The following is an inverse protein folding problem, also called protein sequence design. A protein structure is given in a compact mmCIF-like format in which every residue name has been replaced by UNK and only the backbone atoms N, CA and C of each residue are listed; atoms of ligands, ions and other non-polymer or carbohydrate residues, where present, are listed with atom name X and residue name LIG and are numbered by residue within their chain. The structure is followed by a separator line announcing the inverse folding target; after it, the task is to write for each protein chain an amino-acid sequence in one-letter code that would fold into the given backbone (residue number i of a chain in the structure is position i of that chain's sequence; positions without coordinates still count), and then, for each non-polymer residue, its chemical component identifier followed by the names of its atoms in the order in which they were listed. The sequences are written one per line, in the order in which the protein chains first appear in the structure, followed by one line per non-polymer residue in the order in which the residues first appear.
data_IF_645792418244
#
_entry.id   IF_645792418244
#
_cell.length_a   1.000
_cell.length_b   1.000
_cell.length_c   1.000
_cell.angle_alpha   90.00
_cell.angle_beta   90.00
_cell.angle_gamma   90.00
#
_symmetry.space_group_name_H-M   'P 1'
#
loop_
_entity.id
_entity.type
_entity.pdbx_description
1 polymer ?
2 polymer ?
3 polymer ?
4 non-polymer ?
5 non-polymer ?
6 non-polymer ?
7 non-polymer ?
8 water ?
#
loop_
_entity_poly.entity_id
_entity_poly.type
_entity_poly.pdbx_seq_one_letter_code
_entity_poly.pdbx_strand_id
2 'polydeoxyribonucleotide' '(DG)(DG)(DG)(DT)(DT)(DT)(DC)(DC)(DA)(DC)(DT)(DT)(DA)(DT)(DT)(DC)(DA)(DT)(DC)(DA)(DT)(DT)(DT)(DT)(DA)(DG)' ?
3 'polydeoxyribonucleotide' '(DC)(DC)(DT)(DA)(DA)(DA)(DA)(DT)(DG)(DA)(DT)(DG)(DA)(DA)(DT)(DA)(DA)(DG)(DT)(DG)(DG)(DA)(DA)(DA)(DC)(DC)' ?
#
# COMPACT_ATOMS: atom_id res chain seq x y z
N UNK A 7 -9.93 17.74 4.67
CA UNK A 7 -10.07 16.42 5.25
C UNK A 7 -8.71 15.74 5.41
N UNK A 8 -7.88 16.29 6.30
CA UNK A 8 -6.55 15.73 6.54
C UNK A 8 -6.65 14.24 6.86
N UNK A 9 -5.83 13.45 6.16
CA UNK A 9 -5.94 12.00 6.27
C UNK A 9 -5.55 11.54 7.67
N UNK A 10 -6.29 10.56 8.19
CA UNK A 10 -6.01 10.04 9.51
C UNK A 10 -4.59 9.46 9.57
N UNK A 11 -3.89 9.61 10.69
CA UNK A 11 -2.51 9.09 10.74
C UNK A 11 -2.44 7.59 10.52
N UNK A 12 -3.32 6.81 11.14
CA UNK A 12 -3.30 5.36 10.93
C UNK A 12 -3.73 4.99 9.51
N UNK A 13 -4.71 5.71 8.97
CA UNK A 13 -5.08 5.49 7.56
C UNK A 13 -3.90 5.81 6.66
N UNK A 14 -3.12 6.84 7.03
CA UNK A 14 -1.94 7.18 6.24
C UNK A 14 -0.87 6.09 6.36
N UNK A 15 -0.72 5.50 7.54
CA UNK A 15 0.27 4.44 7.71
C UNK A 15 -0.16 3.17 6.99
N UNK A 16 -1.45 2.85 7.03
CA UNK A 16 -1.94 1.71 6.26
C UNK A 16 -1.75 1.89 4.77
N UNK A 17 -1.94 3.11 4.27
CA UNK A 17 -1.72 3.37 2.86
C UNK A 17 -0.23 3.33 2.52
N UNK A 18 0.62 3.79 3.43
CA UNK A 18 2.07 3.71 3.21
C UNK A 18 2.55 2.27 3.21
N UNK A 19 1.99 1.44 4.10
CA UNK A 19 2.33 0.02 4.09
C UNK A 19 1.98 -0.62 2.76
N UNK A 20 0.98 -0.09 2.05
CA UNK A 20 0.55 -0.68 0.80
C UNK A 20 1.39 -0.16 -0.37
N UNK A 21 1.47 1.16 -0.54
CA UNK A 21 2.12 1.74 -1.71
C UNK A 21 3.34 2.59 -1.36
N UNK A 22 3.79 2.57 -0.10
CA UNK A 22 4.94 3.36 0.27
C UNK A 22 6.24 2.80 -0.25
N UNK A 23 7.29 3.63 -0.20
CA UNK A 23 8.60 3.22 -0.67
C UNK A 23 9.65 4.17 -0.13
N UNK A 24 10.67 3.62 0.51
CA UNK A 24 11.81 4.39 0.99
C UNK A 24 12.95 4.29 -0.01
N UNK A 25 13.68 5.39 -0.19
CA UNK A 25 14.72 5.47 -1.20
C UNK A 25 16.02 5.97 -0.59
N UNK A 26 17.13 5.33 -0.96
CA UNK A 26 18.46 5.74 -0.54
C UNK A 26 19.37 5.65 -1.75
N UNK A 27 19.70 6.81 -2.33
CA UNK A 27 20.52 6.88 -3.53
C UNK A 27 21.98 7.06 -3.15
N UNK A 28 22.86 6.29 -3.79
CA UNK A 28 24.30 6.41 -3.63
C UNK A 28 24.88 6.54 -5.03
N UNK A 29 25.08 7.79 -5.47
CA UNK A 29 25.40 8.09 -6.86
C UNK A 29 26.87 8.45 -7.00
N UNK A 30 27.51 7.92 -8.05
CA UNK A 30 28.83 8.40 -8.44
C UNK A 30 28.78 9.91 -8.66
N UNK A 31 29.86 10.60 -8.32
CA UNK A 31 29.87 12.04 -8.55
C UNK A 31 31.29 12.58 -8.45
N UNK A 32 31.74 13.24 -9.53
CA UNK A 32 33.05 13.89 -9.53
C UNK A 32 33.06 15.13 -8.65
N UNK A 33 31.93 15.82 -8.54
CA UNK A 33 31.85 17.06 -7.77
C UNK A 33 31.73 16.84 -6.28
N UNK A 34 31.92 15.62 -5.80
CA UNK A 34 31.85 15.30 -4.38
C UNK A 34 33.24 14.95 -3.86
N UNK A 35 33.49 15.30 -2.60
CA UNK A 35 34.78 15.02 -2.00
C UNK A 35 35.01 13.53 -1.84
N UNK A 36 34.04 12.81 -1.28
CA UNK A 36 34.15 11.37 -1.09
C UNK A 36 33.76 10.65 -2.38
N UNK A 37 33.59 11.41 -3.46
CA UNK A 37 33.23 10.81 -4.72
C UNK A 37 31.85 10.20 -4.77
N UNK A 38 30.97 10.58 -3.85
CA UNK A 38 29.61 10.04 -3.82
C UNK A 38 28.68 11.06 -3.20
N UNK A 39 27.52 11.24 -3.83
CA UNK A 39 26.43 12.03 -3.28
C UNK A 39 25.26 11.11 -2.97
N UNK A 40 24.46 11.49 -1.97
CA UNK A 40 23.37 10.66 -1.50
C UNK A 40 22.06 11.43 -1.53
N UNK A 41 20.96 10.69 -1.41
CA UNK A 41 19.63 11.27 -1.34
C UNK A 41 18.73 10.27 -0.62
N UNK A 42 18.04 10.74 0.42
CA UNK A 42 17.23 9.88 1.27
C UNK A 42 15.82 10.45 1.36
N UNK A 43 14.83 9.58 1.45
CA UNK A 43 13.46 10.03 1.58
C UNK A 43 12.48 8.89 1.42
N UNK A 44 11.22 9.27 1.25
CA UNK A 44 10.09 8.36 1.14
C UNK A 44 9.16 8.87 0.06
N UNK A 45 8.63 7.96 -0.76
CA UNK A 45 7.84 8.36 -1.91
C UNK A 45 6.62 7.45 -2.08
N UNK A 46 5.62 7.98 -2.78
CA UNK A 46 4.42 7.24 -3.16
C UNK A 46 4.10 7.60 -4.59
N UNK A 47 3.93 6.59 -5.45
CA UNK A 47 3.58 6.79 -6.84
C UNK A 47 2.23 6.15 -7.10
N UNK A 48 1.27 6.95 -7.54
CA UNK A 48 -0.09 6.50 -7.78
C UNK A 48 -0.51 6.89 -9.20
N UNK A 49 -1.64 6.35 -9.63
CA UNK A 49 -2.24 6.75 -10.89
C UNK A 49 -2.74 8.20 -10.81
N UNK A 50 -2.81 8.86 -11.96
CA UNK A 50 -3.23 10.25 -11.98
C UNK A 50 -4.60 10.44 -11.33
N UNK A 51 -5.46 9.42 -11.41
CA UNK A 51 -6.81 9.56 -10.88
C UNK A 51 -6.83 9.78 -9.37
N UNK A 52 -5.76 9.40 -8.67
CA UNK A 52 -5.67 9.57 -7.22
C UNK A 52 -4.59 10.58 -6.83
N UNK A 53 -4.33 11.57 -7.69
CA UNK A 53 -3.41 12.63 -7.32
C UNK A 53 -3.87 13.36 -6.06
N UNK A 54 -5.19 13.38 -5.81
CA UNK A 54 -5.69 14.04 -4.62
C UNK A 54 -5.17 13.41 -3.34
N UNK A 55 -4.96 12.09 -3.35
CA UNK A 55 -4.41 11.42 -2.18
C UNK A 55 -3.04 11.99 -1.84
N UNK A 56 -2.19 12.15 -2.86
CA UNK A 56 -0.87 12.72 -2.63
C UNK A 56 -0.96 14.17 -2.15
N UNK A 57 -1.88 14.94 -2.73
CA UNK A 57 -2.04 16.33 -2.30
C UNK A 57 -2.54 16.41 -0.86
N UNK A 58 -3.34 15.44 -0.42
CA UNK A 58 -3.79 15.43 0.96
C UNK A 58 -2.66 15.04 1.90
N UNK A 59 -1.90 14.01 1.55
CA UNK A 59 -0.75 13.62 2.38
C UNK A 59 0.25 14.77 2.47
N UNK A 60 0.57 15.38 1.32
CA UNK A 60 1.45 16.54 1.31
C UNK A 60 0.93 17.64 2.23
N UNK A 61 -0.39 17.86 2.20
CA UNK A 61 -0.98 18.90 3.03
C UNK A 61 -1.06 18.49 4.50
N UNK A 62 -1.29 17.19 4.77
CA UNK A 62 -1.35 16.74 6.16
C UNK A 62 0.02 16.80 6.81
N UNK A 63 1.06 16.35 6.11
CA UNK A 63 2.42 16.39 6.63
C UNK A 63 3.10 17.75 6.44
N UNK A 64 2.53 18.63 5.62
CA UNK A 64 3.19 19.89 5.29
C UNK A 64 4.61 19.66 4.79
N UNK A 65 4.77 18.59 4.00
CA UNK A 65 6.09 18.17 3.54
C UNK A 65 5.90 17.36 2.26
N UNK A 66 6.88 17.44 1.37
CA UNK A 66 6.89 16.63 0.17
C UNK A 66 6.63 17.45 -1.08
N UNK A 67 7.06 16.90 -2.21
CA UNK A 67 6.89 17.51 -3.52
C UNK A 67 6.15 16.54 -4.42
N UNK A 68 5.32 17.07 -5.30
CA UNK A 68 4.50 16.28 -6.21
C UNK A 68 4.90 16.59 -7.64
N UNK A 69 5.03 15.55 -8.45
CA UNK A 69 5.39 15.69 -9.86
C UNK A 69 4.80 14.51 -10.63
N UNK A 70 4.72 14.68 -11.94
CA UNK A 70 4.19 13.62 -12.79
C UNK A 70 5.21 12.48 -12.93
N UNK A 71 4.69 11.28 -13.13
CA UNK A 71 5.49 10.08 -13.36
C UNK A 71 4.97 9.43 -14.64
N UNK A 72 5.23 10.07 -15.77
CA UNK A 72 4.61 9.69 -17.01
C UNK A 72 3.31 10.43 -17.24
N UNK A 73 2.60 10.03 -18.29
CA UNK A 73 1.34 10.65 -18.62
C UNK A 73 0.16 10.07 -17.83
N UNK A 74 0.39 9.04 -17.00
CA UNK A 74 -0.71 8.38 -16.30
C UNK A 74 -0.38 8.12 -14.83
N UNK A 75 0.66 8.74 -14.29
CA UNK A 75 1.03 8.49 -12.91
C UNK A 75 1.56 9.75 -12.26
N UNK A 76 1.26 9.91 -10.96
CA UNK A 76 1.78 11.00 -10.15
C UNK A 76 2.57 10.41 -8.99
N UNK A 77 3.51 11.19 -8.48
CA UNK A 77 4.37 10.72 -7.40
C UNK A 77 4.53 11.82 -6.35
N UNK A 78 4.58 11.40 -5.08
CA UNK A 78 4.90 12.29 -3.97
C UNK A 78 6.28 11.89 -3.47
N UNK A 79 7.26 12.77 -3.64
CA UNK A 79 8.63 12.53 -3.25
C UNK A 79 9.04 13.55 -2.19
N UNK A 80 9.52 13.05 -1.05
CA UNK A 80 10.05 13.90 0.01
C UNK A 80 11.49 13.48 0.25
N UNK A 81 12.42 14.34 -0.15
CA UNK A 81 13.85 14.10 0.06
C UNK A 81 14.53 15.22 0.82
N UNK A 82 13.85 16.34 1.07
CA UNK A 82 14.42 17.39 1.91
C UNK A 82 14.76 16.82 3.28
N UNK A 83 16.03 16.92 3.66
CA UNK A 83 16.51 16.19 4.83
C UNK A 83 15.72 16.56 6.08
N UNK A 84 15.64 17.86 6.40
CA UNK A 84 14.92 18.27 7.60
C UNK A 84 13.45 17.86 7.53
N UNK A 85 12.91 17.74 6.32
CA UNK A 85 11.53 17.27 6.17
C UNK A 85 11.40 15.79 6.49
N UNK A 86 12.50 15.03 6.44
CA UNK A 86 12.45 13.62 6.81
C UNK A 86 12.15 13.42 8.29
N UNK A 87 12.33 14.45 9.12
CA UNK A 87 11.99 14.33 10.53
C UNK A 87 10.50 14.21 10.74
N UNK A 88 9.69 14.77 9.83
CA UNK A 88 8.25 14.57 9.89
C UNK A 88 7.89 13.12 9.58
N UNK A 89 8.60 12.52 8.61
CA UNK A 89 8.37 11.11 8.29
C UNK A 89 8.68 10.24 9.50
N UNK A 90 9.86 10.42 10.09
CA UNK A 90 10.28 9.59 11.22
C UNK A 90 9.32 9.76 12.39
N UNK A 91 8.94 11.00 12.70
CA UNK A 91 8.03 11.23 13.81
C UNK A 91 6.69 10.53 13.60
N UNK A 92 6.18 10.56 12.37
CA UNK A 92 4.90 9.89 12.09
C UNK A 92 5.02 8.39 12.28
N UNK A 93 6.03 7.78 11.67
CA UNK A 93 6.15 6.32 11.72
C UNK A 93 6.62 5.81 13.06
N UNK A 94 7.23 6.67 13.89
CA UNK A 94 7.52 6.27 15.26
C UNK A 94 6.25 6.17 16.08
N UNK A 95 5.29 7.04 15.83
CA UNK A 95 4.02 7.02 16.56
C UNK A 95 3.01 6.09 15.92
N UNK A 96 3.03 5.93 14.60
CA UNK A 96 2.11 5.08 13.87
C UNK A 96 2.93 4.12 13.00
N UNK A 97 3.43 3.04 13.59
CA UNK A 97 4.42 2.22 12.89
C UNK A 97 3.81 1.33 11.81
N UNK A 98 4.61 1.10 10.77
CA UNK A 98 4.26 0.14 9.74
C UNK A 98 4.35 -1.28 10.30
N UNK A 99 3.62 -2.21 9.69
CA UNK A 99 3.52 -3.56 10.23
C UNK A 99 3.87 -4.60 9.18
N UNK A 100 4.05 -4.17 7.93
CA UNK A 100 4.46 -5.09 6.88
C UNK A 100 5.99 -5.19 6.85
N UNK A 101 6.50 -6.00 5.91
CA UNK A 101 7.95 -6.10 5.75
C UNK A 101 8.58 -4.75 5.43
N UNK A 102 7.79 -3.79 4.97
CA UNK A 102 8.30 -2.44 4.74
C UNK A 102 8.82 -1.80 6.02
N UNK A 103 8.44 -2.33 7.18
CA UNK A 103 9.00 -1.82 8.44
C UNK A 103 10.51 -1.98 8.47
N UNK A 104 11.01 -3.12 7.99
CA UNK A 104 12.46 -3.31 7.90
C UNK A 104 13.12 -2.28 7.02
N UNK A 105 12.43 -1.86 5.94
CA UNK A 105 12.97 -0.81 5.09
C UNK A 105 12.96 0.54 5.80
N UNK A 106 11.96 0.79 6.65
CA UNK A 106 11.92 2.04 7.40
C UNK A 106 13.03 2.09 8.45
N UNK A 107 13.32 0.95 9.07
CA UNK A 107 14.38 0.91 10.08
C UNK A 107 15.74 1.18 9.47
N UNK A 108 15.97 0.71 8.25
CA UNK A 108 17.20 1.06 7.54
C UNK A 108 17.18 2.52 7.12
N UNK A 109 16.02 3.00 6.68
CA UNK A 109 15.88 4.42 6.32
C UNK A 109 16.23 5.32 7.51
N UNK A 110 15.95 4.87 8.73
CA UNK A 110 16.31 5.67 9.90
C UNK A 110 17.81 5.62 10.16
N UNK A 111 18.40 4.42 10.08
CA UNK A 111 19.85 4.30 10.26
C UNK A 111 20.59 5.17 9.25
N UNK A 112 20.08 5.26 8.03
CA UNK A 112 20.69 6.14 7.04
C UNK A 112 20.49 7.60 7.41
N UNK A 113 19.33 7.94 7.98
CA UNK A 113 19.09 9.31 8.41
C UNK A 113 20.07 9.71 9.50
N UNK A 114 20.29 8.84 10.49
CA UNK A 114 21.23 9.15 11.56
C UNK A 114 22.63 9.38 11.02
N UNK A 115 23.01 8.65 9.96
CA UNK A 115 24.33 8.84 9.36
C UNK A 115 24.42 10.22 8.73
N UNK A 116 23.46 10.58 7.87
CA UNK A 116 23.53 11.85 7.18
C UNK A 116 23.30 13.03 8.11
N UNK A 117 22.51 12.85 9.16
CA UNK A 117 22.31 13.93 10.13
C UNK A 117 23.64 14.36 10.73
N UNK A 118 24.53 13.39 11.01
CA UNK A 118 25.87 13.70 11.50
C UNK A 118 26.80 14.22 10.42
N UNK A 119 26.34 14.31 9.17
CA UNK A 119 27.17 14.67 8.03
C UNK A 119 28.25 13.64 7.76
N UNK A 120 28.12 12.45 8.33
CA UNK A 120 29.09 11.38 8.07
C UNK A 120 29.13 11.01 6.59
N UNK A 121 28.01 11.16 5.88
CA UNK A 121 27.97 10.83 4.47
C UNK A 121 28.96 11.63 3.65
N UNK A 122 29.51 12.71 4.20
CA UNK A 122 30.57 13.46 3.52
C UNK A 122 31.93 12.81 3.69
N UNK A 123 32.11 11.99 4.71
CA UNK A 123 33.36 11.25 4.92
C UNK A 123 33.28 9.88 4.25
N UNK A 124 34.46 9.30 4.01
CA UNK A 124 34.52 8.01 3.32
C UNK A 124 33.81 6.92 4.12
N UNK A 125 34.09 6.85 5.43
CA UNK A 125 33.45 5.83 6.25
C UNK A 125 31.93 6.01 6.29
N UNK A 126 31.46 7.24 6.19
CA UNK A 126 30.02 7.46 6.13
C UNK A 126 29.39 6.82 4.91
N UNK A 127 30.06 6.93 3.76
CA UNK A 127 29.55 6.30 2.55
C UNK A 127 29.59 4.79 2.66
N UNK A 128 30.70 4.25 3.21
CA UNK A 128 30.78 2.81 3.42
C UNK A 128 29.68 2.32 4.34
N UNK A 129 29.29 3.14 5.32
CA UNK A 129 28.19 2.77 6.21
C UNK A 129 26.86 2.80 5.47
N UNK A 130 26.64 3.81 4.64
CA UNK A 130 25.38 3.91 3.90
C UNK A 130 25.24 2.77 2.90
N UNK A 131 26.34 2.38 2.25
CA UNK A 131 26.31 1.19 1.40
C UNK A 131 25.96 -0.03 2.24
N UNK A 132 26.53 -0.12 3.45
CA UNK A 132 26.16 -1.18 4.37
C UNK A 132 24.65 -1.22 4.56
N UNK A 133 24.04 -0.05 4.76
CA UNK A 133 22.60 0.02 5.03
C UNK A 133 21.82 -0.25 3.76
N UNK A 134 22.26 0.30 2.63
CA UNK A 134 21.51 0.16 1.38
C UNK A 134 21.50 -1.28 0.89
N UNK A 135 22.51 -2.07 1.23
CA UNK A 135 22.59 -3.44 0.75
C UNK A 135 21.38 -4.27 1.18
N UNK A 136 20.71 -3.89 2.26
CA UNK A 136 19.54 -4.61 2.75
C UNK A 136 18.24 -3.85 2.53
N UNK A 137 18.29 -2.71 1.85
CA UNK A 137 17.12 -1.87 1.63
C UNK A 137 16.53 -2.14 0.26
N UNK A 138 15.24 -2.48 0.25
CA UNK A 138 14.52 -2.74 -0.99
C UNK A 138 15.27 -3.77 -1.85
N UNK A 139 15.68 -3.40 -3.06
CA UNK A 139 16.31 -4.38 -3.95
C UNK A 139 17.83 -4.45 -3.80
N UNK A 140 18.39 -3.82 -2.77
CA UNK A 140 19.80 -3.97 -2.47
C UNK A 140 20.72 -3.09 -3.30
N UNK A 141 21.99 -3.46 -3.29
CA UNK A 141 23.00 -2.70 -4.00
C UNK A 141 22.92 -2.95 -5.51
N UNK A 142 23.25 -1.91 -6.28
CA UNK A 142 23.41 -2.08 -7.71
C UNK A 142 24.68 -2.89 -7.99
N UNK A 143 24.81 -3.35 -9.24
CA UNK A 143 26.01 -4.07 -9.62
C UNK A 143 27.23 -3.16 -9.55
N UNK A 144 27.06 -1.89 -9.92
CA UNK A 144 28.17 -0.94 -9.84
C UNK A 144 28.64 -0.76 -8.40
N UNK A 145 27.69 -0.62 -7.47
CA UNK A 145 28.07 -0.47 -6.06
C UNK A 145 28.73 -1.73 -5.53
N UNK A 146 28.19 -2.90 -5.89
CA UNK A 146 28.82 -4.15 -5.48
C UNK A 146 30.27 -4.20 -5.94
N UNK A 147 30.55 -3.73 -7.15
CA UNK A 147 31.92 -3.71 -7.64
C UNK A 147 32.78 -2.69 -6.90
N UNK A 148 32.17 -1.56 -6.49
CA UNK A 148 32.92 -0.53 -5.77
C UNK A 148 33.12 -0.87 -4.31
N UNK A 149 32.30 -1.74 -3.73
CA UNK A 149 32.39 -2.12 -2.32
C UNK A 149 32.41 -3.64 -2.21
N UNK A 150 33.46 -4.28 -2.72
CA UNK A 150 33.52 -5.76 -2.64
C UNK A 150 33.67 -6.26 -1.22
N UNK A 151 34.24 -5.47 -0.32
CA UNK A 151 34.42 -5.85 1.07
C UNK A 151 33.21 -5.55 1.93
N UNK A 152 32.10 -5.13 1.31
CA UNK A 152 30.90 -4.80 2.07
C UNK A 152 30.37 -6.02 2.80
N UNK A 153 30.11 -5.86 4.10
CA UNK A 153 29.56 -6.92 4.95
C UNK A 153 28.45 -6.29 5.79
N UNK A 154 27.20 -6.69 5.53
CA UNK A 154 26.04 -6.15 6.23
C UNK A 154 25.46 -7.20 7.17
N UNK A 155 24.93 -6.73 8.30
CA UNK A 155 24.28 -7.63 9.24
C UNK A 155 23.03 -8.25 8.61
N UNK A 156 22.58 -9.35 9.20
CA UNK A 156 21.40 -10.04 8.69
C UNK A 156 20.16 -9.19 8.91
N UNK A 157 19.26 -9.21 7.94
CA UNK A 157 17.98 -8.51 8.03
C UNK A 157 16.91 -9.49 8.50
N UNK A 158 16.46 -9.33 9.74
CA UNK A 158 15.45 -10.20 10.29
C UNK A 158 14.07 -9.90 9.70
N UNK A 159 13.27 -10.95 9.56
CA UNK A 159 11.95 -10.79 8.98
C UNK A 159 11.00 -10.11 9.96
N UNK A 160 10.03 -9.38 9.41
CA UNK A 160 9.07 -8.63 10.20
C UNK A 160 7.82 -9.49 10.42
N UNK A 161 7.15 -9.25 11.55
CA UNK A 161 5.89 -9.93 11.83
C UNK A 161 5.15 -9.10 12.88
N UNK A 162 4.24 -8.24 12.43
CA UNK A 162 3.45 -7.39 13.31
C UNK A 162 1.97 -7.59 13.01
N UNK A 163 1.14 -7.37 14.02
CA UNK A 163 -0.29 -7.58 13.90
C UNK A 163 -1.01 -6.27 13.56
N UNK A 164 -2.20 -6.42 12.98
CA UNK A 164 -3.04 -5.28 12.61
C UNK A 164 -3.37 -4.49 13.87
N UNK A 165 -3.01 -3.21 13.93
CA UNK A 165 -3.23 -2.43 15.17
C UNK A 165 -4.68 -2.02 15.38
N UNK A 166 -5.33 -1.53 14.32
CA UNK A 166 -6.70 -1.04 14.44
C UNK A 166 -7.34 -1.03 13.06
N UNK A 167 -8.61 -0.62 13.02
CA UNK A 167 -9.35 -0.60 11.75
C UNK A 167 -8.94 0.57 10.87
N UNK A 168 -8.45 1.67 11.45
CA UNK A 168 -7.96 2.77 10.63
C UNK A 168 -6.83 2.30 9.72
N UNK A 169 -5.89 1.53 10.27
CA UNK A 169 -4.82 0.98 9.44
C UNK A 169 -5.39 0.09 8.34
N UNK A 170 -6.35 -0.76 8.68
CA UNK A 170 -6.95 -1.64 7.67
C UNK A 170 -7.62 -0.83 6.57
N UNK A 171 -8.29 0.28 6.93
CA UNK A 171 -8.90 1.13 5.92
C UNK A 171 -7.85 1.70 4.97
N UNK A 172 -6.73 2.18 5.53
CA UNK A 172 -5.67 2.70 4.68
C UNK A 172 -5.03 1.61 3.83
N UNK A 173 -4.80 0.43 4.41
CA UNK A 173 -4.24 -0.67 3.64
C UNK A 173 -5.21 -1.16 2.57
N UNK A 174 -6.50 -1.26 2.92
CA UNK A 174 -7.48 -1.66 1.93
C UNK A 174 -7.64 -0.62 0.83
N UNK A 175 -7.50 0.66 1.16
CA UNK A 175 -7.55 1.70 0.13
C UNK A 175 -6.48 1.49 -0.94
N UNK A 176 -5.40 0.79 -0.62
CA UNK A 176 -4.35 0.55 -1.59
C UNK A 176 -4.42 -0.81 -2.23
N UNK A 177 -4.64 -1.85 -1.42
CA UNK A 177 -4.60 -3.23 -1.89
C UNK A 177 -5.98 -3.85 -2.09
N UNK A 178 -7.06 -3.20 -1.64
CA UNK A 178 -8.36 -3.80 -1.66
C UNK A 178 -9.01 -3.78 -3.04
N UNK A 179 -10.18 -4.44 -3.13
CA UNK A 179 -10.94 -4.50 -4.36
C UNK A 179 -12.35 -4.94 -4.05
N UNK A 180 -13.33 -4.22 -4.58
CA UNK A 180 -14.74 -4.52 -4.40
C UNK A 180 -15.35 -4.86 -5.75
N UNK A 181 -15.95 -6.05 -5.85
CA UNK A 181 -16.33 -6.62 -7.13
C UNK A 181 -17.75 -7.15 -7.07
N UNK A 182 -18.51 -6.91 -8.15
CA UNK A 182 -19.84 -7.45 -8.32
C UNK A 182 -19.74 -8.58 -9.35
N UNK A 183 -19.85 -9.82 -8.89
CA UNK A 183 -19.68 -10.98 -9.74
C UNK A 183 -21.04 -11.37 -10.33
N UNK A 184 -21.14 -11.35 -11.65
CA UNK A 184 -22.36 -11.72 -12.36
C UNK A 184 -22.21 -13.15 -12.87
N UNK A 185 -22.64 -14.11 -12.05
CA UNK A 185 -22.53 -15.53 -12.36
C UNK A 185 -23.62 -15.86 -13.38
N UNK A 186 -23.26 -15.92 -14.65
CA UNK A 186 -24.22 -16.22 -15.69
C UNK A 186 -24.73 -17.66 -15.56
N UNK A 187 -25.96 -17.88 -15.97
CA UNK A 187 -26.59 -19.19 -15.85
C UNK A 187 -27.81 -19.24 -16.74
N UNK A 188 -28.21 -20.46 -17.09
CA UNK A 188 -29.46 -20.69 -17.82
C UNK A 188 -30.63 -20.83 -16.85
N UNK A 189 -30.73 -19.89 -15.92
CA UNK A 189 -31.71 -19.92 -14.85
C UNK A 189 -32.88 -18.98 -15.18
N UNK A 190 -33.67 -18.64 -14.17
CA UNK A 190 -34.79 -17.72 -14.33
C UNK A 190 -34.31 -16.37 -14.83
N UNK A 191 -33.82 -15.52 -13.91
CA UNK A 191 -33.28 -14.24 -14.31
C UNK A 191 -32.07 -14.40 -15.22
N UNK A 192 -31.33 -15.51 -15.07
CA UNK A 192 -30.18 -15.78 -15.89
C UNK A 192 -28.86 -15.35 -15.31
N UNK A 193 -28.86 -14.59 -14.21
CA UNK A 193 -27.64 -14.10 -13.60
C UNK A 193 -27.78 -14.18 -12.07
N UNK A 194 -26.74 -14.69 -11.41
CA UNK A 194 -26.65 -14.72 -9.97
C UNK A 194 -25.67 -13.65 -9.53
N UNK A 195 -26.14 -12.68 -8.74
CA UNK A 195 -25.29 -11.60 -8.27
C UNK A 195 -24.54 -12.07 -7.03
N UNK A 196 -23.21 -11.88 -7.04
CA UNK A 196 -22.37 -12.25 -5.91
C UNK A 196 -21.36 -11.15 -5.66
N UNK A 197 -21.42 -10.55 -4.47
CA UNK A 197 -20.44 -9.54 -4.08
C UNK A 197 -19.16 -10.22 -3.61
N UNK A 198 -18.03 -9.64 -3.96
CA UNK A 198 -16.73 -10.20 -3.63
C UNK A 198 -15.79 -9.12 -3.11
N UNK A 199 -15.09 -9.44 -2.03
CA UNK A 199 -14.10 -8.54 -1.43
C UNK A 199 -12.74 -9.24 -1.46
N UNK A 200 -11.76 -8.59 -2.07
CA UNK A 200 -10.45 -9.17 -2.28
C UNK A 200 -9.36 -8.26 -1.74
N UNK A 201 -8.31 -8.87 -1.19
CA UNK A 201 -7.08 -8.17 -0.79
C UNK A 201 -5.91 -9.04 -1.22
N UNK A 202 -5.00 -8.48 -2.02
CA UNK A 202 -3.87 -9.21 -2.55
C UNK A 202 -2.58 -8.71 -1.92
N UNK A 203 -1.64 -9.63 -1.69
CA UNK A 203 -0.36 -9.30 -1.07
C UNK A 203 0.61 -10.44 -1.31
N UNK A 204 1.88 -10.09 -1.43
CA UNK A 204 2.92 -11.09 -1.66
C UNK A 204 2.97 -12.08 -0.50
N UNK A 205 3.49 -13.28 -0.79
CA UNK A 205 3.52 -14.33 0.22
C UNK A 205 4.49 -14.00 1.35
N UNK A 206 5.40 -13.04 1.14
CA UNK A 206 6.35 -12.68 2.20
C UNK A 206 5.67 -12.11 3.43
N UNK A 207 4.38 -11.76 3.34
CA UNK A 207 3.61 -11.33 4.49
C UNK A 207 2.42 -12.26 4.71
N UNK A 208 2.68 -13.58 4.65
CA UNK A 208 1.61 -14.54 4.80
C UNK A 208 0.98 -14.46 6.19
N UNK A 209 1.79 -14.17 7.21
CA UNK A 209 1.25 -14.05 8.56
C UNK A 209 0.20 -12.96 8.65
N UNK A 210 0.50 -11.79 8.08
CA UNK A 210 -0.47 -10.70 8.07
C UNK A 210 -1.72 -11.08 7.26
N UNK A 211 -1.52 -11.73 6.11
CA UNK A 211 -2.65 -12.13 5.29
C UNK A 211 -3.49 -13.20 5.99
N UNK A 212 -2.83 -14.16 6.65
CA UNK A 212 -3.57 -15.20 7.34
C UNK A 212 -4.37 -14.64 8.52
N UNK A 213 -3.87 -13.59 9.16
CA UNK A 213 -4.56 -13.02 10.32
C UNK A 213 -5.86 -12.34 9.95
N UNK A 214 -6.05 -11.98 8.68
CA UNK A 214 -7.27 -11.28 8.28
C UNK A 214 -8.52 -12.09 8.59
N UNK A 215 -8.43 -13.42 8.51
CA UNK A 215 -9.60 -14.25 8.78
C UNK A 215 -10.10 -14.04 10.20
N UNK A 216 -9.20 -14.13 11.17
CA UNK A 216 -9.61 -13.96 12.57
C UNK A 216 -9.88 -12.50 12.90
N UNK A 217 -9.17 -11.57 12.28
CA UNK A 217 -9.37 -10.16 12.58
C UNK A 217 -10.75 -9.68 12.12
N UNK A 218 -11.21 -10.15 10.97
CA UNK A 218 -12.51 -9.79 10.44
C UNK A 218 -13.58 -10.86 10.64
N UNK A 219 -13.20 -12.03 11.16
CA UNK A 219 -14.17 -13.07 11.42
C UNK A 219 -14.85 -13.62 10.19
N UNK A 220 -14.14 -13.67 9.06
CA UNK A 220 -14.70 -14.16 7.81
C UNK A 220 -13.61 -14.17 6.76
N UNK A 221 -13.91 -14.81 5.64
CA UNK A 221 -13.01 -14.84 4.50
C UNK A 221 -12.18 -16.11 4.44
N UNK A 222 -11.46 -16.26 3.34
CA UNK A 222 -10.58 -17.39 3.12
C UNK A 222 -9.41 -16.94 2.26
N UNK A 223 -8.27 -17.63 2.43
CA UNK A 223 -7.04 -17.31 1.72
C UNK A 223 -6.91 -18.21 0.51
N UNK A 224 -6.51 -17.63 -0.61
CA UNK A 224 -6.30 -18.35 -1.86
C UNK A 224 -4.90 -18.05 -2.37
N UNK A 225 -4.18 -19.10 -2.77
CA UNK A 225 -2.82 -18.95 -3.27
C UNK A 225 -2.86 -18.83 -4.79
N UNK A 226 -2.28 -17.75 -5.32
CA UNK A 226 -2.23 -17.49 -6.75
C UNK A 226 -0.79 -17.56 -7.25
N UNK A 227 -0.66 -17.76 -8.56
CA UNK A 227 0.64 -17.87 -9.21
C UNK A 227 0.58 -17.22 -10.58
N UNK A 228 1.74 -16.74 -11.03
CA UNK A 228 1.88 -16.15 -12.36
C UNK A 228 3.36 -16.13 -12.70
N UNK A 229 3.75 -16.88 -13.72
CA UNK A 229 5.17 -17.09 -14.02
C UNK A 229 5.79 -17.73 -12.76
N UNK A 230 7.03 -17.37 -12.40
CA UNK A 230 7.60 -17.87 -11.17
C UNK A 230 7.18 -17.07 -9.95
N UNK A 231 6.27 -16.10 -10.12
CA UNK A 231 5.80 -15.28 -9.02
C UNK A 231 4.53 -15.88 -8.41
N UNK A 232 4.28 -15.51 -7.15
CA UNK A 232 3.11 -16.00 -6.45
C UNK A 232 2.71 -14.97 -5.40
N UNK A 233 1.45 -15.06 -4.96
CA UNK A 233 0.93 -14.14 -3.97
C UNK A 233 -0.32 -14.73 -3.34
N UNK A 234 -0.70 -14.16 -2.21
CA UNK A 234 -1.90 -14.59 -1.48
C UNK A 234 -3.06 -13.65 -1.77
N UNK A 235 -4.27 -14.16 -1.54
CA UNK A 235 -5.49 -13.42 -1.83
C UNK A 235 -6.52 -13.73 -0.74
N UNK A 236 -6.79 -12.73 0.11
CA UNK A 236 -7.86 -12.85 1.10
C UNK A 236 -9.17 -12.47 0.44
N UNK A 237 -10.14 -13.38 0.48
CA UNK A 237 -11.39 -13.23 -0.25
C UNK A 237 -12.58 -13.48 0.67
N UNK A 238 -13.65 -12.73 0.41
CA UNK A 238 -14.92 -12.87 1.13
C UNK A 238 -16.04 -12.88 0.12
N UNK A 239 -16.85 -13.93 0.12
CA UNK A 239 -17.98 -14.05 -0.79
C UNK A 239 -19.32 -14.31 -0.11
N UNK A 240 -19.32 -14.70 1.17
CA UNK A 240 -20.59 -14.91 1.88
C UNK A 240 -21.25 -13.57 2.14
N UNK A 241 -22.46 -13.39 1.62
CA UNK A 241 -23.10 -12.07 1.66
C UNK A 241 -23.28 -11.59 3.10
N UNK A 242 -23.78 -12.47 3.98
CA UNK A 242 -23.99 -12.06 5.36
C UNK A 242 -22.70 -11.52 5.98
N UNK A 243 -21.57 -12.18 5.71
CA UNK A 243 -20.29 -11.67 6.19
C UNK A 243 -19.97 -10.33 5.55
N UNK A 244 -20.23 -10.20 4.24
CA UNK A 244 -19.99 -8.93 3.56
C UNK A 244 -20.90 -7.84 4.13
N UNK A 245 -22.19 -8.16 4.31
CA UNK A 245 -23.14 -7.14 4.73
C UNK A 245 -22.93 -6.74 6.18
N UNK A 246 -22.59 -7.70 7.04
CA UNK A 246 -22.53 -7.45 8.48
C UNK A 246 -21.12 -7.23 9.01
N UNK A 247 -20.08 -7.69 8.31
CA UNK A 247 -18.73 -7.62 8.83
C UNK A 247 -17.78 -6.79 7.99
N UNK A 248 -17.89 -6.85 6.66
CA UNK A 248 -16.98 -6.10 5.80
C UNK A 248 -17.47 -4.68 5.57
N UNK A 249 -18.75 -4.53 5.19
CA UNK A 249 -19.28 -3.20 4.90
C UNK A 249 -19.26 -2.30 6.12
N UNK A 250 -19.72 -2.74 7.31
CA UNK A 250 -19.70 -1.83 8.47
C UNK A 250 -18.31 -1.36 8.85
N UNK A 251 -17.28 -2.14 8.56
CA UNK A 251 -15.93 -1.75 8.96
C UNK A 251 -15.46 -0.54 8.17
N UNK A 252 -15.69 -0.55 6.86
CA UNK A 252 -15.22 0.54 5.99
C UNK A 252 -16.20 1.70 5.93
N UNK A 253 -17.39 1.56 6.50
CA UNK A 253 -18.26 2.71 6.68
C UNK A 253 -17.89 3.50 7.92
N UNK A 254 -17.47 2.81 8.98
CA UNK A 254 -16.99 3.47 10.18
C UNK A 254 -15.57 3.99 10.02
N UNK A 255 -14.81 3.46 9.07
CA UNK A 255 -13.45 3.91 8.77
C UNK A 255 -13.38 4.15 7.26
N UNK A 256 -13.46 5.42 6.87
CA UNK A 256 -13.69 5.76 5.48
C UNK A 256 -12.46 5.48 4.63
N UNK A 257 -12.68 4.90 3.45
CA UNK A 257 -11.61 4.69 2.48
C UNK A 257 -11.25 6.02 1.81
N UNK A 258 -10.09 6.01 1.17
CA UNK A 258 -9.59 7.19 0.47
C UNK A 258 -9.38 6.85 -1.00
N UNK A 259 -9.33 7.90 -1.82
CA UNK A 259 -9.11 7.72 -3.24
C UNK A 259 -10.38 7.35 -3.98
N UNK A 260 -10.19 7.02 -5.27
CA UNK A 260 -11.32 6.68 -6.13
C UNK A 260 -12.02 5.42 -5.63
N UNK A 261 -11.29 4.52 -4.97
CA UNK A 261 -11.88 3.27 -4.52
C UNK A 261 -13.03 3.50 -3.54
N UNK A 262 -13.11 4.69 -2.93
CA UNK A 262 -14.25 4.99 -2.07
C UNK A 262 -15.55 5.00 -2.88
N UNK A 263 -15.49 5.48 -4.12
CA UNK A 263 -16.66 5.44 -4.99
C UNK A 263 -17.05 4.01 -5.34
N UNK A 264 -16.06 3.18 -5.68
CA UNK A 264 -16.35 1.77 -5.96
C UNK A 264 -16.95 1.09 -4.73
N UNK A 265 -16.48 1.45 -3.54
CA UNK A 265 -17.05 0.88 -2.33
C UNK A 265 -18.47 1.35 -2.11
N UNK A 266 -18.76 2.62 -2.43
CA UNK A 266 -20.10 3.13 -2.25
C UNK A 266 -21.07 2.49 -3.24
N UNK A 267 -20.66 2.33 -4.50
CA UNK A 267 -21.47 1.58 -5.44
C UNK A 267 -21.59 0.12 -4.99
N UNK A 268 -20.51 -0.44 -4.47
CA UNK A 268 -20.56 -1.78 -3.91
C UNK A 268 -21.65 -1.90 -2.85
N UNK A 269 -21.72 -0.92 -1.95
CA UNK A 269 -22.72 -0.96 -0.88
C UNK A 269 -24.13 -0.84 -1.42
N UNK A 270 -24.34 -0.06 -2.49
CA UNK A 270 -25.67 0.06 -3.05
C UNK A 270 -26.17 -1.28 -3.59
N UNK A 271 -25.26 -2.08 -4.17
CA UNK A 271 -25.63 -3.41 -4.62
C UNK A 271 -26.02 -4.28 -3.41
N UNK A 272 -25.29 -4.13 -2.30
CA UNK A 272 -25.61 -4.90 -1.11
C UNK A 272 -27.01 -4.57 -0.59
N UNK A 273 -27.38 -3.28 -0.65
CA UNK A 273 -28.72 -2.90 -0.22
C UNK A 273 -29.79 -3.57 -1.07
N UNK A 274 -29.57 -3.63 -2.39
CA UNK A 274 -30.55 -4.27 -3.26
C UNK A 274 -30.57 -5.78 -3.07
N UNK A 275 -29.41 -6.39 -2.81
CA UNK A 275 -29.38 -7.81 -2.51
C UNK A 275 -30.08 -8.10 -1.19
N UNK A 276 -29.81 -7.28 -0.17
CA UNK A 276 -30.47 -7.45 1.12
C UNK A 276 -31.99 -7.38 0.98
N UNK A 277 -32.48 -6.53 0.09
CA UNK A 277 -33.92 -6.38 -0.15
C UNK A 277 -34.45 -7.37 -1.17
N UNK A 278 -33.67 -8.38 -1.54
CA UNK A 278 -34.05 -9.40 -2.51
C UNK A 278 -34.32 -8.81 -3.90
N UNK A 279 -33.90 -7.57 -4.15
CA UNK A 279 -34.12 -6.98 -5.46
C UNK A 279 -33.26 -7.64 -6.53
N UNK A 280 -32.13 -8.23 -6.14
CA UNK A 280 -31.26 -8.91 -7.08
C UNK A 280 -31.93 -10.09 -7.76
N UNK A 281 -33.09 -10.53 -7.26
CA UNK A 281 -33.84 -11.62 -7.85
C UNK A 281 -34.91 -11.14 -8.83
N UNK A 282 -35.05 -9.83 -9.01
CA UNK A 282 -36.03 -9.26 -9.92
C UNK A 282 -35.34 -8.72 -11.17
N UNK A 283 -36.11 -8.60 -12.24
CA UNK A 283 -35.56 -8.19 -13.52
C UNK A 283 -35.04 -6.75 -13.47
N UNK A 284 -35.87 -5.83 -12.95
CA UNK A 284 -35.45 -4.43 -12.89
C UNK A 284 -34.29 -4.25 -11.91
N UNK A 285 -34.35 -4.92 -10.75
CA UNK A 285 -33.23 -4.83 -9.82
C UNK A 285 -31.94 -5.35 -10.41
N UNK A 286 -32.01 -6.42 -11.18
CA UNK A 286 -30.81 -6.93 -11.85
C UNK A 286 -30.26 -5.92 -12.84
N UNK A 287 -31.15 -5.26 -13.60
CA UNK A 287 -30.69 -4.24 -14.53
C UNK A 287 -29.93 -3.13 -13.81
N UNK A 288 -30.38 -2.79 -12.59
CA UNK A 288 -29.69 -1.74 -11.84
C UNK A 288 -28.33 -2.21 -11.35
N UNK A 289 -28.25 -3.45 -10.87
CA UNK A 289 -26.96 -4.00 -10.46
C UNK A 289 -25.97 -3.95 -11.61
N UNK A 290 -26.41 -4.33 -12.81
CA UNK A 290 -25.55 -4.27 -13.98
C UNK A 290 -25.07 -2.84 -14.21
N UNK A 291 -26.00 -1.90 -14.37
CA UNK A 291 -25.63 -0.51 -14.61
C UNK A 291 -24.63 -0.01 -13.58
N UNK A 292 -24.79 -0.41 -12.32
CA UNK A 292 -23.84 -0.02 -11.29
C UNK A 292 -22.48 -0.66 -11.57
N UNK A 293 -22.47 -1.93 -11.95
CA UNK A 293 -21.20 -2.61 -12.21
C UNK A 293 -20.46 -2.02 -13.40
N UNK A 294 -21.21 -1.55 -14.41
CA UNK A 294 -20.56 -0.99 -15.60
C UNK A 294 -19.61 0.14 -15.25
N UNK A 295 -19.97 0.96 -14.25
CA UNK A 295 -19.22 2.15 -13.92
C UNK A 295 -18.30 1.97 -12.72
N UNK A 296 -17.95 0.73 -12.38
CA UNK A 296 -17.07 0.44 -11.27
C UNK A 296 -15.68 0.03 -11.75
N UNK A 297 -14.69 0.31 -10.92
CA UNK A 297 -13.31 -0.15 -11.12
C UNK A 297 -12.84 0.29 -12.51
N UNK A 298 -12.35 -0.62 -13.35
CA UNK A 298 -11.87 -0.23 -14.67
C UNK A 298 -12.94 0.47 -15.51
N UNK A 299 -14.22 0.24 -15.20
CA UNK A 299 -15.29 0.84 -15.96
C UNK A 299 -15.62 2.27 -15.59
N UNK A 300 -15.10 2.77 -14.48
CA UNK A 300 -15.38 4.13 -14.04
C UNK A 300 -14.67 5.15 -14.94
#
# INVERSE_FOLDING_TARGET
MASSRRESINPWILTGFADAEGSFLLRIRNNNKSSVGYSTELGFQITLHNKDKSILENIQSTWKVGVIANSGDNAVSLKVTRFEDLKVIIDHFEKYPLITQKLGDYKLFKQAFSVMENKEHLKENGIKELVRIKAKLNWGLTDELKKAFPENISKERSLINKNIPNFKWLAGFTSGEGSFYVNLIKSKSKLGVQVQLRFDITQHIKDKNLMNSLITYLGCGYIIEYNKSEFSWLNFRVTKFSDINDKIIPVFQENTLIGVKLEDFEDWCKVAKLIEEKKHLTESGLDEIKKIKLNMNKGR
#
